data_IF_092272676755
#
_entry.id   IF_092272676755
#
_cell.length_a   1.000
_cell.length_b   1.000
_cell.length_c   1.000
_cell.angle_alpha   90.00
_cell.angle_beta   90.00
_cell.angle_gamma   90.00
#
_symmetry.space_group_name_H-M   'P 1'
#
loop_
_entity.id
_entity.type
_entity.pdbx_description
1 polymer ?
#
# COMPACT_ATOMS: atom_id res chain seq x y z
N UNK A 1 -8.77 -4.06 -5.76
CA UNK A 1 -8.03 -5.18 -5.33
C UNK A 1 -7.95 -6.45 -6.82
N UNK A 2 -7.16 -6.77 -7.39
CA UNK A 2 -7.88 -7.21 -8.56
C UNK A 2 -7.04 -8.63 -8.82
N UNK A 3 -7.71 -9.83 -9.38
CA UNK A 3 -7.60 -10.72 -9.56
C UNK A 3 -7.04 -11.19 -10.84
N UNK A 4 -6.42 -12.33 -11.14
CA UNK A 4 -5.71 -12.39 -12.91
C UNK A 4 -6.01 -13.81 -12.85
N UNK A 5 -7.03 -15.00 -12.92
CA UNK A 5 -6.90 -16.50 -12.81
C UNK A 5 -5.58 -16.78 -14.00
N UNK A 6 -5.57 -16.27 -15.53
CA UNK A 6 -5.39 -16.78 -16.53
C UNK A 6 -3.35 -16.52 -16.30
N UNK A 7 -3.11 -15.38 -15.19
CA UNK A 7 -1.77 -14.73 -15.14
C UNK A 7 -1.14 -15.81 -13.71
N UNK A 8 -2.21 -15.93 -13.06
CA UNK A 8 -1.69 -16.61 -11.73
C UNK A 8 -1.78 -15.78 -10.44
N UNK A 9 -2.36 -14.27 -10.62
CA UNK A 9 -1.74 -13.29 -10.15
C UNK A 9 -2.76 -12.50 -9.28
N UNK A 10 -2.47 -11.94 -7.75
CA UNK A 10 -3.76 -10.89 -7.72
C UNK A 10 -2.35 -9.57 -7.29
N UNK A 11 -3.17 -8.62 -7.15
CA UNK A 11 -2.79 -7.31 -7.10
C UNK A 11 -3.65 -6.91 -6.27
N UNK A 12 -2.93 -6.89 -5.00
CA UNK A 12 -3.23 -6.19 -3.44
C UNK A 12 -3.68 -4.91 -3.46
N UNK A 13 -4.18 -4.16 -3.10
CA UNK A 13 -4.59 -3.18 -2.98
C UNK A 13 -3.94 -2.36 -1.37
N UNK A 14 -2.58 -2.27 -1.55
CA UNK A 14 -2.06 -1.62 0.02
C UNK A 14 -2.72 0.04 -0.38
N UNK A 15 -3.25 0.36 0.93
CA UNK A 15 -3.48 2.17 0.82
C UNK A 15 -2.52 2.24 1.24
N UNK A 16 -2.73 4.21 0.09
CA UNK A 16 -2.12 5.21 0.02
C UNK A 16 -0.43 5.03 -0.97
N UNK A 17 -0.09 3.46 -1.48
CA UNK A 17 0.68 3.37 -2.68
C UNK A 17 0.80 3.53 -3.87
N UNK A 18 -0.45 4.28 -4.56
CA UNK A 18 -0.79 4.74 -5.97
C UNK A 18 -1.47 3.44 -6.39
N UNK A 19 -2.21 2.46 -5.71
CA UNK A 19 -2.84 1.22 -6.09
C UNK A 19 -4.12 1.74 -7.09
N UNK A 20 -4.77 2.50 -6.87
CA UNK A 20 -5.54 3.40 -7.67
C UNK A 20 -5.44 3.22 -9.04
N UNK A 21 -4.38 4.04 -9.73
CA UNK A 21 -3.72 4.30 -11.00
C UNK A 21 -3.58 2.73 -11.46
N UNK A 22 -3.10 1.82 -10.69
CA UNK A 22 -3.15 0.12 -11.32
C UNK A 22 -4.60 -0.55 -11.57
N UNK A 23 -5.12 -0.07 -10.31
CA UNK A 23 -6.33 -0.94 -10.61
C UNK A 23 -7.12 0.06 -11.74
N UNK A 24 -7.29 1.29 -12.10
CA UNK A 24 -7.82 1.99 -13.15
C UNK A 24 -7.25 1.09 -14.53
N UNK A 25 -5.79 1.08 -14.55
CA UNK A 25 -5.04 0.81 -15.46
C UNK A 25 -5.53 -0.27 -15.96
N UNK A 26 -5.58 -1.67 -14.75
CA UNK A 26 -5.40 -2.91 -15.50
C UNK A 26 -6.88 -3.68 -15.10
N UNK A 27 -7.90 -2.69 -15.08
CA UNK A 27 -9.44 -3.45 -14.18
C UNK A 27 -9.50 -3.82 -15.69
N UNK A 28 -9.35 -3.59 -17.09
CA UNK A 28 -10.37 -4.45 -18.35
C UNK A 28 -9.53 -5.66 -18.30
N UNK A 29 -8.29 -5.80 -18.12
CA UNK A 29 -8.11 -7.23 -18.07
C UNK A 29 -8.17 -8.20 -16.77
N UNK A 30 -8.72 -7.55 -15.60
CA UNK A 30 -8.92 -8.57 -14.29
C UNK A 30 -10.16 -9.74 -14.81
N UNK A 31 -9.82 -10.76 -13.94
CA UNK A 31 -10.60 -11.65 -14.09
C UNK A 31 -12.16 -11.32 -13.22
N UNK A 32 -11.85 -10.89 -11.85
CA UNK A 32 -12.53 -10.30 -10.71
C UNK A 32 -11.72 -8.81 -10.20
N UNK A 33 -12.90 -8.58 -9.71
CA UNK A 33 -12.19 -7.28 -8.83
C UNK A 33 -12.82 -6.96 -7.63
N UNK A 34 -12.19 -6.13 -6.54
CA UNK A 34 -12.50 -6.19 -5.17
C UNK A 34 -12.27 -4.50 -4.83
N UNK A 35 -13.19 -3.80 -5.15
CA UNK A 35 -13.73 -2.58 -5.19
C UNK A 35 -14.21 -2.28 -3.72
N UNK A 36 -15.29 -2.24 -3.24
CA UNK A 36 -15.96 -2.18 -2.35
C UNK A 36 -16.57 -3.52 -1.40
N UNK A 37 -16.38 -3.21 -0.14
CA UNK A 37 -16.14 -2.22 1.03
C UNK A 37 -15.00 -2.06 1.05
N UNK A 38 -14.39 -0.84 1.32
CA UNK A 38 -12.62 -0.65 1.50
C UNK A 38 -11.86 -1.62 2.52
N UNK A 39 -13.02 -2.19 3.28
CA UNK A 39 -12.56 -3.40 4.12
C UNK A 39 -12.07 -4.48 3.31
N UNK A 40 -12.63 -4.64 2.09
CA UNK A 40 -12.67 -6.10 1.23
C UNK A 40 -11.53 -5.74 0.30
N UNK A 41 -11.16 -4.29 -0.09
CA UNK A 41 -10.08 -3.94 -1.17
C UNK A 41 -8.88 -4.03 -0.41
N UNK A 42 -8.76 -3.00 0.18
CA UNK A 42 -7.58 -3.54 1.56
C UNK A 42 -7.36 -4.38 1.92
N UNK A 43 -7.18 -5.40 1.71
CA UNK A 43 -7.04 -6.72 2.53
C UNK A 43 -5.53 -7.05 2.46
N UNK A 44 -5.19 -7.23 3.81
CA UNK A 44 -3.94 -7.73 4.18
C UNK A 44 -3.27 -9.05 3.50
N UNK A 45 -2.41 -9.18 3.66
CA UNK A 45 -1.96 -10.97 2.89
C UNK A 45 -2.41 -11.91 4.08
N UNK A 46 -2.46 -11.37 5.40
CA UNK A 46 -3.12 -12.94 5.90
C UNK A 46 -4.63 -12.93 5.53
N UNK A 47 -5.42 -11.67 5.67
CA UNK A 47 -6.78 -11.79 5.47
C UNK A 47 -6.84 -12.86 4.27
N UNK A 48 -6.23 -12.36 3.09
CA UNK A 48 -6.28 -12.85 1.80
C UNK A 48 -6.25 -14.42 1.87
N UNK A 49 -5.24 -14.58 2.20
CA UNK A 49 -4.91 -16.32 2.75
C UNK A 49 -6.20 -17.17 3.72
N UNK A 50 -6.40 -16.18 4.76
CA UNK A 50 -7.20 -16.90 5.50
C UNK A 50 -8.34 -16.58 5.05
N UNK A 51 -9.30 -15.75 4.15
CA UNK A 51 -10.52 -15.82 3.54
C UNK A 51 -10.77 -15.90 2.10
N UNK A 52 -9.97 -15.75 1.44
CA UNK A 52 -10.06 -15.80 -0.26
C UNK A 52 -9.31 -16.51 -0.68
N UNK A 53 -7.78 -17.16 -0.60
CA UNK A 53 -7.35 -18.00 -0.87
C UNK A 53 -8.00 -19.08 -1.49
N UNK A 54 -8.86 -19.91 -0.40
CA UNK A 54 -9.49 -20.82 -0.49
C UNK A 54 -10.41 -20.87 -1.79
N UNK A 55 -10.66 -19.65 -1.97
CA UNK A 55 -11.91 -19.48 -3.21
C UNK A 55 -11.15 -19.30 -4.67
N UNK A 56 -10.84 -18.31 -4.71
CA UNK A 56 -9.71 -17.73 -5.69
C UNK A 56 -8.55 -19.12 -5.95
N UNK A 57 -8.34 -20.24 -5.13
CA UNK A 57 -7.57 -21.19 -5.54
C UNK A 57 -8.34 -22.41 -5.51
N UNK A 58 -9.66 -22.59 -5.55
CA UNK A 58 -9.81 -23.88 -5.63
C UNK A 58 -10.08 -24.71 -6.77
N UNK A 59 -10.07 -24.10 -7.72
CA UNK A 59 -9.76 -24.92 -9.02
C UNK A 59 -8.65 -24.97 -9.76
N UNK A 60 -7.65 -24.37 -9.36
CA UNK A 60 -6.19 -23.84 -9.55
C UNK A 60 -4.95 -23.76 -8.97
N UNK A 61 -4.23 -23.88 -9.60
CA UNK A 61 -2.80 -23.32 -8.91
C UNK A 61 -2.85 -21.99 -7.89
N UNK A 62 -1.85 -22.03 -7.02
CA UNK A 62 -2.16 -21.13 -6.07
C UNK A 62 -1.65 -19.87 -6.90
N UNK A 63 -2.34 -18.81 -6.70
CA UNK A 63 -2.18 -17.59 -6.79
C UNK A 63 -0.39 -16.47 -6.42
N UNK A 64 -0.14 -16.41 -7.23
CA UNK A 64 1.05 -15.21 -6.87
C UNK A 64 0.48 -13.68 -6.50
N UNK A 65 1.21 -13.22 -5.07
CA UNK A 65 0.43 -12.19 -5.06
C UNK A 65 1.61 -10.66 -5.43
N UNK A 66 0.94 -9.59 -5.55
CA UNK A 66 1.49 -8.59 -5.69
C UNK A 66 1.09 -7.14 -5.30
N UNK A 67 2.08 -6.55 -4.41
CA UNK A 67 1.70 -5.17 -4.31
C UNK A 67 2.41 -4.09 -4.28
N UNK A 68 2.04 -2.98 -4.43
CA UNK A 68 2.92 -1.33 -3.95
C UNK A 68 3.66 -1.20 -2.62
N UNK A 69 4.75 -0.89 -2.23
CA UNK A 69 4.90 -0.28 -1.12
C UNK A 69 5.37 0.91 -1.37
N UNK A 70 5.12 1.58 -0.20
CA UNK A 70 6.01 3.20 -0.61
C UNK A 70 6.95 3.67 0.61
N UNK A 71 7.33 4.48 0.55
CA UNK A 71 9.02 5.13 1.34
C UNK A 71 8.04 5.29 2.84
N UNK A 72 8.19 5.02 3.60
CA UNK A 72 7.79 4.45 5.26
C UNK A 72 7.39 6.30 5.39
N UNK A 73 8.12 7.58 4.96
CA UNK A 73 8.18 8.77 5.44
C UNK A 73 6.76 9.09 4.72
N UNK A 74 6.69 8.83 3.63
CA UNK A 74 5.97 9.68 2.16
C UNK A 74 4.65 8.88 2.44
N UNK A 75 4.69 7.83 3.14
CA UNK A 75 3.64 6.59 3.53
C UNK A 75 2.66 7.44 4.16
N UNK A 76 2.74 7.83 5.36
CA UNK A 76 2.57 8.60 5.98
C UNK A 76 2.06 9.77 6.09
N UNK A 77 3.32 10.33 4.92
CA UNK A 77 2.78 12.34 4.79
C UNK A 77 1.50 12.08 4.00
N UNK A 78 1.27 10.67 2.99
CA UNK A 78 0.28 10.76 2.18
C UNK A 78 -1.07 10.13 2.92
N UNK A 79 -1.37 9.58 4.03
CA UNK A 79 -2.09 9.58 4.85
C UNK A 79 -2.30 10.61 5.46
N UNK A 80 -1.62 11.79 6.24
CA UNK A 80 -2.26 12.78 6.71
C UNK A 80 -2.95 13.68 6.19
N UNK A 81 -1.80 13.92 4.72
CA UNK A 81 -2.84 14.82 3.70
C UNK A 81 -4.26 14.44 3.32
N UNK A 82 -4.18 12.98 3.22
CA UNK A 82 -5.34 12.25 2.70
C UNK A 82 -6.74 12.79 3.71
N UNK A 83 -6.36 12.58 5.24
CA UNK A 83 -7.28 12.97 6.52
C UNK A 83 -7.45 14.56 6.72
N UNK A 84 -6.37 15.24 6.02
CA UNK A 84 -6.91 16.67 6.16
C UNK A 84 -7.47 17.44 5.16
N UNK A 85 -8.14 16.35 4.22
CA UNK A 85 -8.85 16.96 3.28
C UNK A 85 -10.59 17.85 4.12
N UNK A 86 -11.01 18.83 3.59
CA UNK A 86 -12.43 19.45 4.16
C UNK A 86 -13.76 17.85 4.22
N UNK A 87 -13.58 16.78 3.30
CA UNK A 87 -14.81 16.00 3.23
C UNK A 87 -14.78 14.74 4.53
N UNK A 88 -12.99 15.11 5.39
CA UNK A 88 -12.99 14.35 6.63
C UNK A 88 -13.23 15.19 7.65
N UNK A 89 -12.99 16.86 7.21
CA UNK A 89 -12.86 17.46 8.81
C UNK A 89 -14.31 17.71 9.62
N UNK A 90 -14.27 17.89 10.83
CA UNK A 90 -15.21 17.52 12.15
C UNK A 90 -15.08 15.99 12.39
N UNK A 91 -14.39 15.08 12.11
CA UNK A 91 -14.72 13.71 12.18
C UNK A 91 -13.20 13.25 13.10
N UNK A 92 -13.36 11.94 13.40
CA UNK A 92 -12.45 12.10 14.60
C UNK A 92 -10.74 11.52 13.77
N UNK A 93 -11.09 10.90 12.74
CA UNK A 93 -9.95 10.54 11.80
C UNK A 93 -9.03 11.69 11.10
N UNK A 94 -10.00 13.10 11.04
CA UNK A 94 -9.47 14.08 10.55
C UNK A 94 -7.80 14.82 11.55
N UNK A 95 -6.94 15.11 10.61
CA UNK A 95 -5.60 15.81 10.88
C UNK A 95 -5.67 17.02 10.25
N UNK A 96 -6.99 18.06 10.47
CA UNK A 96 -6.96 19.09 10.56
C UNK A 96 -6.69 20.17 11.30
N UNK A 97 -5.22 20.93 11.01
CA UNK A 97 -5.10 21.85 12.58
C UNK A 97 -3.85 20.57 13.26
N UNK A 98 -3.57 19.38 12.85
CA UNK A 98 -2.53 18.00 13.35
C UNK A 98 -1.18 18.52 11.96
N UNK A 99 -0.35 18.91 13.14
CA UNK A 99 1.05 19.30 11.92
C UNK A 99 1.52 17.82 11.73
N UNK A 100 2.44 17.51 11.06
CA UNK A 100 2.80 15.97 10.34
C UNK A 100 3.84 15.32 11.25
N UNK A 101 4.62 16.53 12.36
CA UNK A 101 5.43 15.35 12.98
C UNK A 101 4.27 14.87 14.49
N UNK A 102 3.35 15.66 14.57
CA UNK A 102 2.89 15.35 15.88
C UNK A 102 1.65 14.32 15.16
N UNK A 103 1.19 14.02 14.15
CA UNK A 103 0.96 12.96 13.74
C UNK A 103 2.10 11.63 13.56
N UNK A 104 3.17 11.91 13.15
CA UNK A 104 3.83 10.94 13.30
C UNK A 104 4.04 9.96 14.35
N UNK A 105 4.36 11.11 16.06
CA UNK A 105 4.69 10.62 17.01
C UNK A 105 3.11 10.02 17.45
N UNK A 106 1.94 10.87 17.21
CA UNK A 106 0.81 9.84 17.62
C UNK A 106 0.32 8.55 16.72
N UNK A 107 1.30 8.25 15.62
CA UNK A 107 1.35 6.87 14.53
C UNK A 107 1.76 5.87 16.02
N UNK A 108 2.58 6.42 16.14
CA UNK A 108 4.11 5.71 17.19
C UNK A 108 3.65 5.29 18.25
N UNK A 109 2.09 5.55 19.06
CA UNK A 109 1.67 5.18 20.16
C UNK A 109 1.15 3.78 20.65
N UNK A 110 1.00 3.60 21.15
CA UNK A 110 0.70 1.95 21.33
C UNK A 110 -1.09 1.68 21.40
N UNK A 111 -1.84 3.13 21.77
CA UNK A 111 -2.99 2.96 21.24
C UNK A 111 -3.26 4.49 20.77
N UNK A 112 -2.85 4.53 19.09
CA UNK A 112 -2.83 5.58 18.65
C UNK A 112 -4.36 6.23 18.63
N UNK A 113 -4.58 7.86 18.42
CA UNK A 113 -5.91 8.23 17.73
C UNK A 113 -6.18 8.06 16.93
N UNK A 114 -7.50 8.20 16.96
CA UNK A 114 -8.60 7.85 15.61
C UNK A 114 -7.69 8.65 14.37
N UNK A 115 -7.51 9.58 14.27
CA UNK A 115 -6.74 10.21 12.93
C UNK A 115 -5.32 9.72 13.01
N UNK A 116 -4.30 8.73 13.94
CA UNK A 116 -3.86 8.64 13.31
C UNK A 116 -3.35 6.87 13.02
N UNK A 117 -4.84 6.65 13.21
CA UNK A 117 -5.18 4.77 13.30
C UNK A 117 -5.21 4.90 11.80
N UNK A 118 -3.64 4.21 11.14
CA UNK A 118 -3.90 4.05 9.70
C UNK A 118 -2.90 2.59 9.27
N UNK A 119 -2.29 1.98 10.22
CA UNK A 119 -2.02 0.96 9.94
C UNK A 119 -0.71 0.84 9.59
N UNK A 120 -0.23 -0.23 9.66
CA UNK A 120 1.40 -0.57 9.12
C UNK A 120 1.66 -0.97 7.78
N UNK A 121 2.17 -0.51 6.40
CA UNK A 121 2.67 -1.55 5.80
C UNK A 121 3.18 -3.00 5.83
N UNK A 122 4.49 -2.56 6.75
CA UNK A 122 5.20 -4.06 6.74
C UNK A 122 4.31 -5.32 6.74
N UNK A 123 2.69 -4.87 8.11
CA UNK A 123 1.89 -6.20 8.35
C UNK A 123 0.92 -6.36 7.51
N UNK A 124 0.77 -5.40 6.64
CA UNK A 124 -0.35 -5.79 5.72
C UNK A 124 0.48 -6.71 4.37
N UNK A 125 1.71 -6.38 4.38
CA UNK A 125 2.38 -7.47 3.35
C UNK A 125 3.07 -8.64 4.43
N UNK A 126 2.90 -8.68 5.39
CA UNK A 126 3.67 -9.87 5.98
C UNK A 126 2.32 -11.50 6.26
N UNK A 127 2.86 -12.30 6.38
CA UNK A 127 1.86 -13.51 6.49
C UNK A 127 1.98 -13.85 8.22
N UNK A 128 1.12 -14.91 8.59
CA UNK A 128 1.38 -14.79 10.09
C UNK A 128 2.20 -14.72 11.00
N UNK A 129 3.32 -15.14 10.32
CA UNK A 129 4.71 -15.29 10.99
C UNK A 129 5.45 -14.11 11.06
N UNK A 130 5.09 -12.90 10.44
CA UNK A 130 5.74 -11.76 10.23
C UNK A 130 6.40 -11.90 8.65
N UNK A 131 6.68 -12.83 8.34
CA UNK A 131 7.24 -12.99 6.90
C UNK A 131 6.75 -12.12 5.95
N UNK A 132 7.55 -11.75 4.84
CA UNK A 132 7.22 -11.04 3.76
C UNK A 132 5.81 -12.29 2.99
N UNK A 133 4.72 -12.25 2.67
CA UNK A 133 3.86 -12.91 1.95
C UNK A 133 3.40 -12.53 0.59
N UNK A 134 3.83 -11.28 0.20
CA UNK A 134 3.95 -11.26 -1.42
C UNK A 134 5.20 -11.74 -2.05
N UNK A 135 4.89 -12.13 -3.63
CA UNK A 135 5.48 -13.06 -3.93
C UNK A 135 6.02 -11.91 -4.97
N UNK A 136 5.83 -10.93 -5.52
CA UNK A 136 5.82 -9.57 -6.31
C UNK A 136 6.23 -8.10 -5.71
N UNK A 137 6.92 -7.82 -4.88
CA UNK A 137 6.84 -5.91 -4.60
C UNK A 137 7.43 -5.05 -4.95
N UNK A 138 6.97 -4.18 -5.35
CA UNK A 138 7.51 -3.13 -6.08
C UNK A 138 7.27 -1.90 -5.17
N UNK A 139 8.37 -0.69 -5.80
CA UNK A 139 8.50 0.69 -5.10
C UNK A 139 7.29 1.69 -5.81
N UNK A 140 6.76 2.82 -4.76
CA UNK A 140 5.74 3.19 -5.34
C UNK A 140 6.42 4.59 -6.21
N UNK A 141 7.53 5.11 -5.97
CA UNK A 141 8.48 5.52 -6.45
C UNK A 141 9.15 5.42 -8.14
N UNK A 142 8.89 3.80 -8.18
CA UNK A 142 9.46 3.48 -9.21
C UNK A 142 7.73 2.86 -9.91
N UNK A 143 6.79 3.10 -10.05
CA UNK A 143 5.91 2.31 -10.54
C UNK A 143 5.67 2.11 -11.37
N UNK A 144 6.51 2.03 -12.80
CA UNK A 144 6.88 2.03 -14.17
C UNK A 144 7.40 0.22 -13.89
N UNK A 145 7.98 0.31 -12.99
CA UNK A 145 8.09 -1.39 -12.65
C UNK A 145 7.41 -1.92 -12.62
N UNK A 146 6.37 -1.93 -11.76
CA UNK A 146 5.24 -2.55 -11.52
C UNK A 146 3.97 -2.45 -12.84
N UNK A 147 4.34 -1.14 -12.82
CA UNK A 147 3.20 -1.61 -14.81
C UNK A 147 4.40 -2.53 -15.54
N UNK A 148 5.49 -2.27 -16.13
CA UNK A 148 5.91 -3.27 -16.81
C UNK A 148 5.87 -4.78 -16.49
N UNK A 149 5.89 -5.24 -15.22
CA UNK A 149 5.65 -6.33 -14.81
C UNK A 149 4.28 -7.05 -15.60
N UNK A 150 3.19 -6.43 -14.83
CA UNK A 150 2.31 -6.48 -14.81
C UNK A 150 1.62 -6.13 -16.41
N UNK A 151 1.87 -5.26 -17.44
CA UNK A 151 1.58 -5.54 -18.77
C UNK A 151 2.76 -6.70 -19.47
N UNK A 152 4.07 -6.60 -19.00
CA UNK A 152 4.27 -8.27 -19.53
C UNK A 152 3.45 -9.50 -19.03
N UNK A 153 3.23 -9.78 -17.91
CA UNK A 153 2.78 -11.03 -17.07
C UNK A 153 1.04 -11.24 -18.02
N UNK A 154 0.13 -10.02 -18.20
CA UNK A 154 -1.10 -9.80 -18.98
C UNK A 154 -0.87 -9.77 -20.35
N UNK A 155 -0.45 -9.81 -20.84
CA UNK A 155 0.17 -9.59 -22.55
C UNK A 155 -0.65 -8.11 -22.93
N UNK A 156 -0.78 -7.42 -22.16
CA UNK A 156 -1.27 -5.91 -21.93
C UNK A 156 -0.85 -4.87 -22.23
N UNK A 157 -1.14 -3.74 -22.97
CA UNK A 157 -1.10 -2.30 -22.87
C UNK A 157 -1.81 -1.38 -22.89
N UNK A 158 -1.71 -1.35 -21.12
CA UNK A 158 -2.81 -0.26 -20.91
C UNK A 158 -2.87 1.17 -20.78
N UNK A 159 -3.15 2.22 -21.11
CA UNK A 159 -2.97 3.99 -21.22
C UNK A 159 -2.87 4.36 -19.79
N UNK A 160 -1.75 3.85 -19.07
CA UNK A 160 -1.55 4.79 -18.26
C UNK A 160 -1.75 6.60 -17.98
N UNK A 161 -2.74 6.90 -17.71
CA UNK A 161 -2.48 8.20 -17.67
C UNK A 161 -1.76 9.11 -16.88
N UNK A 162 -0.40 9.72 -17.11
CA UNK A 162 0.63 9.78 -16.07
C UNK A 162 0.01 11.04 -14.92
N UNK A 163 -1.32 10.48 -14.81
CA UNK A 163 -2.33 11.11 -13.48
C UNK A 163 -1.79 10.90 -12.06
N UNK A 164 -0.92 9.92 -11.87
CA UNK A 164 -0.52 9.62 -10.62
C UNK A 164 1.00 9.63 -10.23
N UNK A 165 1.92 10.95 -11.06
CA UNK A 165 2.73 11.59 -10.53
C UNK A 165 1.68 12.54 -10.20
N UNK A 166 1.09 12.55 -8.78
CA UNK A 166 1.25 13.59 -7.56
C UNK A 166 2.36 14.22 -7.94
N UNK A 167 2.98 15.54 -8.48
CA UNK A 167 3.78 15.97 -8.59
C UNK A 167 4.67 16.16 -7.41
N UNK A 168 6.26 15.58 -7.45
CA UNK A 168 7.06 15.05 -6.84
C UNK A 168 7.24 15.85 -5.56
N UNK A 169 6.12 16.07 -4.97
CA UNK A 169 6.08 16.76 -3.79
C UNK A 169 7.05 16.33 -2.60
N UNK A 170 8.33 16.56 -2.38
CA UNK A 170 9.05 16.01 -1.54
C UNK A 170 8.16 15.45 -0.05
N UNK A 171 8.33 14.26 0.46
CA UNK A 171 7.95 13.86 2.03
C UNK A 171 8.09 15.03 2.73
N UNK A 172 6.77 15.40 3.32
CA UNK A 172 6.67 16.74 4.76
C UNK A 172 8.07 16.38 5.34
N UNK A 173 8.14 17.73 5.85
CA UNK A 173 9.46 17.98 6.56
C UNK A 173 9.22 17.42 7.83
N UNK A 174 10.22 16.36 8.44
CA UNK A 174 9.93 16.12 9.64
C UNK A 174 11.44 16.37 10.55
N UNK A 175 11.02 17.02 11.99
CA UNK A 175 12.51 16.92 12.78
C UNK A 175 13.33 16.07 12.40
N UNK A 176 14.91 15.93 12.52
CA UNK A 176 15.76 14.87 13.00
C UNK A 176 15.26 13.81 14.13
N UNK A 177 14.84 14.17 15.07
CA UNK A 177 14.28 13.52 16.36
C UNK A 177 12.83 12.75 16.19
N UNK A 178 12.66 13.25 15.76
CA UNK A 178 11.01 12.84 14.98
C UNK A 178 11.19 11.53 14.42
N UNK A 179 11.98 11.69 13.02
CA UNK A 179 12.56 10.65 12.09
C UNK A 179 13.29 9.71 12.81
N UNK A 180 14.46 9.85 14.06
CA UNK A 180 15.15 9.21 14.38
C UNK A 180 14.14 8.12 15.17
N UNK A 181 13.48 8.57 15.99
CA UNK A 181 12.15 7.73 16.95
C UNK A 181 11.09 6.90 16.03
N UNK A 182 10.93 7.54 14.55
CA UNK A 182 10.49 6.73 13.59
C UNK A 182 11.21 5.65 13.06
N UNK A 183 12.34 5.66 12.97
CA UNK A 183 13.73 4.41 12.89
C UNK A 183 13.49 3.62 14.15
N UNK A 184 13.59 3.82 14.94
CA UNK A 184 13.81 3.23 16.16
C UNK A 184 12.59 2.19 16.62
N UNK A 185 11.19 3.13 16.76
CA UNK A 185 10.10 2.29 16.82
C UNK A 185 8.95 1.79 15.88
N UNK A 186 9.72 2.04 14.51
CA UNK A 186 9.28 1.01 13.25
C UNK A 186 10.35 0.76 12.13
N UNK A 187 11.29 0.03 12.74
CA UNK A 187 12.42 -0.55 11.92
C UNK A 187 11.80 -1.52 11.30
N UNK A 188 10.93 -2.46 11.27
CA UNK A 188 10.24 -3.21 9.96
C UNK A 188 9.73 -2.60 8.83
N UNK A 189 9.29 -1.34 8.92
CA UNK A 189 8.60 -0.23 7.86
C UNK A 189 10.03 -0.13 6.82
N UNK A 190 11.23 0.15 7.82
CA UNK A 190 12.19 0.68 7.10
C UNK A 190 13.21 -0.93 6.46
N UNK A 191 13.26 -1.60 7.22
CA UNK A 191 14.45 -2.58 7.10
C UNK A 191 13.38 -3.04 5.38
N UNK A 192 12.15 -2.89 5.23
CA UNK A 192 11.25 -4.00 3.99
C UNK A 192 11.53 -2.96 3.19
N UNK A 193 11.66 -1.83 3.49
CA UNK A 193 11.98 -0.13 2.28
C UNK A 193 13.61 -0.09 1.47
N UNK A 194 14.30 -0.66 2.43
CA UNK A 194 15.58 -0.62 2.30
C UNK A 194 15.93 -1.86 1.68
N UNK A 195 15.13 -3.02 1.83
CA UNK A 195 15.56 -4.14 1.11
C UNK A 195 15.13 -4.26 -0.29
N UNK A 196 13.55 -3.33 -1.03
CA UNK A 196 13.43 -3.25 -1.94
C UNK A 196 14.05 -2.16 -3.16
N UNK A 197 14.69 -1.28 -2.05
CA UNK A 197 16.11 -0.14 -2.50
C UNK A 197 17.29 -0.80 -2.81
N UNK A 198 17.85 -2.08 -2.49
CA UNK A 198 18.90 -2.93 -2.61
C UNK A 198 18.62 -3.89 -3.59
N UNK A 199 17.38 -4.16 -3.90
CA UNK A 199 16.84 -5.12 -5.01
C UNK A 199 16.97 -4.25 -6.39
N UNK A 200 18.00 -4.27 -7.51
CA UNK A 200 18.01 -4.01 -8.61
C UNK A 200 17.40 -4.64 -9.61
#
# INVERSE_FOLDING_TARGET
MLVFWKARLVLLAVPKTGTTALEEAFLPWADASFLNPPRLKHMTVRRYRRQLAHVLEAEGEPLELMAVMREPVDWLSSWHRYRARDAIAGRPQSTAGVDFAAFVQAWLDEDPPEFARVGRQSRFLSDDGGTLGVDHLFRHDRIDAAVAFLSGRLGAAPEIARRNVSPGRPPAWLPDATLQLLHDKAPEEFALWDKLCAAK
#
